data_IF_405894239424
#
_entry.id   IF_405894239424
#
_cell.length_a   1.000
_cell.length_b   1.000
_cell.length_c   1.000
_cell.angle_alpha   90.00
_cell.angle_beta   90.00
_cell.angle_gamma   90.00
#
_symmetry.space_group_name_H-M   'P 1'
#
loop_
_entity.id
_entity.type
_entity.pdbx_description
1 polymer ?
#
# COMPACT_ATOMS: atom_id res chain seq x y z
N UNK A 1 -17.58 -23.16 -7.51
CA UNK A 1 -16.65 -22.64 -8.16
C UNK A 1 -16.71 -21.71 -8.95
N UNK A 2 -16.10 -20.38 -8.63
CA UNK A 2 -16.21 -19.61 -9.51
C UNK A 2 -14.80 -18.59 -10.02
N UNK A 3 -14.79 -19.39 -11.85
CA UNK A 3 -13.76 -18.52 -12.35
C UNK A 3 -13.53 -17.43 -12.63
N UNK A 4 -12.58 -16.48 -12.41
CA UNK A 4 -13.36 -14.61 -12.83
C UNK A 4 -11.34 -14.29 -13.70
N UNK A 5 -11.77 -13.56 -14.50
CA UNK A 5 -11.16 -12.97 -15.99
C UNK A 5 -11.19 -11.63 -15.63
N UNK A 6 -10.12 -11.37 -14.92
CA UNK A 6 -9.88 -9.24 -15.10
C UNK A 6 -8.97 -9.41 -15.93
N UNK A 7 -9.06 -8.27 -16.76
CA UNK A 7 -8.47 -7.45 -17.85
C UNK A 7 -8.42 -6.20 -17.36
N UNK A 8 -6.82 -5.72 -17.29
CA UNK A 8 -6.60 -4.25 -16.88
C UNK A 8 -5.85 -3.98 -18.02
N UNK A 9 -6.03 -2.16 -18.24
CA UNK A 9 -5.00 -1.65 -18.69
C UNK A 9 -4.21 -1.34 -17.50
N UNK A 10 -2.60 -0.85 -17.73
CA UNK A 10 -2.13 -0.42 -16.72
C UNK A 10 -2.31 0.71 -16.42
N UNK A 11 -2.60 1.55 -15.68
CA UNK A 11 -2.84 3.11 -16.05
C UNK A 11 -1.42 3.64 -15.96
N UNK A 12 -1.58 4.79 -16.65
CA UNK A 12 -0.02 6.32 -16.45
C UNK A 12 -0.07 6.15 -15.07
N UNK A 13 1.31 6.30 -14.56
CA UNK A 13 1.86 7.14 -13.44
C UNK A 13 1.60 8.67 -13.46
N UNK A 14 0.30 8.92 -12.46
CA UNK A 14 -0.84 10.00 -12.48
C UNK A 14 -2.52 10.28 -12.25
N UNK A 15 -2.94 9.29 -13.27
CA UNK A 15 -4.05 9.23 -13.42
C UNK A 15 -4.73 9.26 -12.00
N UNK A 16 -5.18 9.77 -11.37
CA UNK A 16 -5.92 9.26 -9.71
C UNK A 16 -7.50 8.37 -9.96
N UNK A 17 -7.73 8.78 -11.03
CA UNK A 17 -9.28 7.21 -11.45
C UNK A 17 -8.83 5.57 -11.57
N UNK A 18 -7.52 5.65 -11.53
CA UNK A 18 -7.14 4.24 -11.21
C UNK A 18 -6.75 3.40 -9.64
N UNK A 19 -6.52 4.70 -9.01
CA UNK A 19 -5.98 4.09 -7.40
C UNK A 19 -7.39 3.57 -6.61
N UNK A 20 -8.81 3.87 -7.04
CA UNK A 20 -9.91 2.79 -6.29
C UNK A 20 -10.10 1.21 -7.04
N UNK A 21 -9.41 1.11 -8.07
CA UNK A 21 -9.30 -0.57 -8.57
C UNK A 21 -8.16 -1.30 -8.35
N UNK A 22 -7.11 -0.69 -7.54
CA UNK A 22 -5.76 -1.32 -6.97
C UNK A 22 -6.24 -1.69 -5.67
N UNK A 23 -6.33 -2.79 -4.96
CA UNK A 23 -7.22 -3.48 -3.46
C UNK A 23 -6.00 -3.32 -2.59
N UNK A 24 -4.66 -3.40 -3.27
CA UNK A 24 -3.64 -3.59 -1.77
C UNK A 24 -2.17 -2.79 -2.50
N UNK A 25 -1.76 -2.14 -1.27
CA UNK A 25 -0.30 -1.39 -1.49
C UNK A 25 0.48 -1.80 -2.15
N UNK A 26 1.06 -3.54 -1.71
CA UNK A 26 1.90 -4.26 -2.52
C UNK A 26 1.22 -4.94 -3.43
N UNK A 27 0.10 -5.24 -4.38
CA UNK A 27 -0.02 -5.48 -5.85
C UNK A 27 -0.28 -3.86 -6.51
N UNK A 28 -0.07 -2.70 -5.90
CA UNK A 28 0.06 -1.03 -6.42
C UNK A 28 1.78 -1.44 -6.32
N UNK A 29 2.69 -1.46 -5.61
CA UNK A 29 4.23 -1.37 -5.96
C UNK A 29 4.62 -2.55 -7.10
N UNK A 30 4.18 -3.72 -6.87
CA UNK A 30 4.46 -4.60 -7.96
C UNK A 30 3.81 -4.26 -9.03
N UNK A 31 2.57 -3.23 -9.66
CA UNK A 31 2.56 -2.67 -10.73
C UNK A 31 3.25 -1.42 -10.99
N UNK A 32 3.83 -0.77 -10.44
CA UNK A 32 4.68 0.78 -10.67
C UNK A 32 5.98 0.35 -10.82
N UNK A 33 6.42 -1.03 -10.55
CA UNK A 33 8.19 -1.47 -10.67
C UNK A 33 7.75 -2.52 -12.28
N UNK A 34 6.61 -2.71 -12.36
CA UNK A 34 6.16 -3.41 -13.53
C UNK A 34 6.15 -2.66 -14.59
N UNK A 35 5.49 -1.35 -14.51
CA UNK A 35 5.50 -0.43 -15.64
C UNK A 35 6.46 0.34 -15.88
N UNK A 36 7.24 0.37 -14.64
CA UNK A 36 8.58 1.24 -15.21
C UNK A 36 9.03 0.27 -16.28
N UNK A 37 9.48 -0.93 -15.90
CA UNK A 37 9.68 -2.01 -16.74
C UNK A 37 9.52 -2.27 -18.23
N UNK A 38 8.35 -1.23 -18.24
CA UNK A 38 7.71 -1.54 -19.65
C UNK A 38 6.13 -2.55 -20.14
N UNK A 39 6.31 -2.87 -19.21
CA UNK A 39 4.58 -3.63 -19.49
C UNK A 39 3.20 -2.62 -19.49
N UNK A 40 2.40 -2.94 -20.14
CA UNK A 40 1.21 -1.55 -20.37
C UNK A 40 0.17 -2.82 -20.33
N UNK A 41 0.04 -3.88 -20.16
CA UNK A 41 -1.46 -4.90 -20.27
C UNK A 41 -0.90 -5.98 -18.97
N UNK A 42 -2.40 -6.06 -17.75
CA UNK A 42 -2.25 -7.12 -16.69
C UNK A 42 -3.42 -7.75 -17.06
N UNK A 43 -2.99 -9.03 -17.30
CA UNK A 43 -4.22 -10.21 -17.40
C UNK A 43 -3.95 -11.05 -16.02
N UNK A 44 -5.12 -11.10 -15.23
CA UNK A 44 -5.12 -11.78 -13.87
C UNK A 44 -6.31 -12.78 -14.07
N UNK A 45 -6.25 -13.90 -14.10
CA UNK A 45 -6.94 -15.18 -13.85
C UNK A 45 -7.28 -15.25 -12.72
N UNK A 46 -8.26 -16.02 -12.03
CA UNK A 46 -8.09 -16.59 -10.54
C UNK A 46 -9.42 -17.54 -10.68
N UNK A 47 -9.31 -18.49 -9.67
CA UNK A 47 -9.59 -19.53 -9.03
C UNK A 47 -9.98 -19.39 -7.72
N UNK A 48 -10.91 -19.43 -7.13
CA UNK A 48 -10.67 -19.51 -5.40
C UNK A 48 -11.72 -20.87 -5.07
N UNK A 49 -10.87 -21.78 -4.70
CA UNK A 49 -11.11 -23.42 -4.06
C UNK A 49 -11.52 -22.80 -2.74
N UNK A 50 -13.00 -23.70 -2.62
CA UNK A 50 -13.78 -24.22 -1.43
C UNK A 50 -13.42 -23.38 -0.28
N UNK A 51 -14.80 -22.35 0.33
CA UNK A 51 -14.84 -21.17 1.01
C UNK A 51 -15.34 -22.11 1.83
N UNK A 52 -14.50 -22.20 3.08
CA UNK A 52 -15.32 -22.73 4.13
C UNK A 52 -14.97 -21.42 5.74
N UNK A 53 -16.19 -21.04 5.85
CA UNK A 53 -15.92 -20.20 6.99
C UNK A 53 -15.68 -20.79 8.49
N UNK A 54 -14.61 -20.52 8.83
CA UNK A 54 -14.05 -21.18 10.22
C UNK A 54 -14.39 -20.23 11.43
N UNK A 55 -15.00 -20.64 12.21
CA UNK A 55 -15.37 -20.31 13.79
C UNK A 55 -14.66 -20.60 14.73
N UNK A 56 -13.62 -19.96 15.30
CA UNK A 56 -13.00 -20.76 16.32
C UNK A 56 -13.44 -21.04 17.70
N UNK A 57 -13.43 -22.09 17.76
CA UNK A 57 -14.30 -22.65 19.16
C UNK A 57 -13.72 -22.06 20.78
N UNK A 58 -12.72 -20.97 20.44
CA UNK A 58 -11.85 -20.63 21.38
C UNK A 58 -13.01 -19.83 22.42
N UNK A 59 -14.22 -19.06 21.94
CA UNK A 59 -15.09 -18.58 22.64
C UNK A 59 -15.95 -18.98 22.62
N UNK A 60 -16.29 -20.26 22.30
CA UNK A 60 -18.17 -20.47 22.28
C UNK A 60 -18.10 -21.72 23.71
N UNK A 61 -17.02 -21.72 24.01
CA UNK A 61 -16.78 -22.38 25.10
C UNK A 61 -16.41 -21.87 26.70
N UNK A 62 -17.01 -20.81 26.42
CA UNK A 62 -16.39 -20.19 27.63
C UNK A 62 -17.66 -20.05 28.85
N UNK A 63 -18.82 -20.43 28.26
CA UNK A 63 -19.80 -19.73 29.32
C UNK A 63 -20.90 -21.04 29.98
N UNK A 64 -20.15 -22.61 28.69
CA UNK A 64 -21.21 -23.42 29.41
C UNK A 64 -20.56 -25.05 29.84
N UNK A 65 -19.55 -24.98 30.69
CA UNK A 65 -18.97 -25.63 31.83
C UNK A 65 -17.90 -26.26 32.84
N UNK A 66 -17.51 -24.52 32.58
CA UNK A 66 -15.95 -24.67 33.13
C UNK A 66 -15.06 -26.01 32.87
N UNK A 67 -15.16 -26.52 31.93
CA UNK A 67 -13.78 -26.90 31.07
C UNK A 67 -12.97 -26.28 30.17
N UNK A 68 -11.63 -25.80 31.34
CA UNK A 68 -10.96 -25.08 30.14
C UNK A 68 -10.67 -25.69 28.40
N UNK A 69 -10.32 -24.68 28.06
CA UNK A 69 -9.92 -24.59 26.35
C UNK A 69 -8.60 -25.71 26.38
N UNK A 70 -8.55 -26.76 25.62
CA UNK A 70 -7.58 -27.60 25.16
C UNK A 70 -6.68 -26.87 24.00
N UNK A 71 -5.63 -25.93 25.05
CA UNK A 71 -5.02 -25.04 24.60
C UNK A 71 -3.71 -26.00 24.57
N UNK A 72 -2.73 -25.40 23.72
CA UNK A 72 -1.32 -25.87 22.89
C UNK A 72 -0.67 -26.55 24.36
N UNK A 73 0.06 -27.81 24.71
CA UNK A 73 0.79 -28.21 25.87
C UNK A 73 1.65 -27.12 25.81
N UNK A 74 2.55 -26.94 24.44
CA UNK A 74 3.75 -25.61 24.57
C UNK A 74 3.13 -24.66 24.88
N UNK A 75 2.04 -23.79 24.95
CA UNK A 75 1.64 -22.47 25.18
C UNK A 75 1.42 -22.61 26.51
N UNK A 76 0.55 -23.66 26.57
CA UNK A 76 0.27 -23.80 28.41
C UNK A 76 1.49 -23.85 29.38
N UNK A 77 2.72 -24.72 28.64
CA UNK A 77 3.71 -24.46 29.83
C UNK A 77 4.50 -23.50 29.20
N UNK A 78 4.81 -22.55 28.25
CA UNK A 78 5.31 -21.45 28.32
C UNK A 78 4.70 -20.22 28.83
N UNK A 79 3.59 -20.40 29.38
CA UNK A 79 2.32 -19.44 30.35
C UNK A 79 2.48 -19.61 31.54
N UNK A 80 2.88 -21.03 31.84
CA UNK A 80 3.35 -21.72 33.16
C UNK A 80 5.25 -21.26 33.73
N UNK A 81 6.00 -21.09 32.50
CA UNK A 81 7.33 -20.67 33.12
C UNK A 81 7.51 -19.04 33.18
N UNK A 82 6.25 -18.09 32.98
CA UNK A 82 6.24 -17.11 33.26
C UNK A 82 6.36 -16.60 34.48
N UNK A 83 6.10 -17.53 35.51
CA UNK A 83 5.15 -17.51 36.59
C UNK A 83 4.54 -16.19 37.11
N UNK A 84 4.38 -16.25 38.13
CA UNK A 84 3.06 -14.36 38.83
C UNK A 84 3.64 -13.41 38.54
N UNK A 85 4.67 -12.74 37.97
CA UNK A 85 5.27 -11.36 37.95
C UNK A 85 6.43 -11.73 36.55
N UNK A 86 5.80 -12.05 35.85
CA UNK A 86 6.78 -11.60 34.65
C UNK A 86 7.19 -10.14 34.31
N UNK A 87 8.44 -10.13 33.46
CA UNK A 87 9.07 -8.86 32.93
C UNK A 87 8.04 -8.49 31.71
N UNK A 88 7.95 -6.87 31.44
CA UNK A 88 7.10 -6.89 29.97
C UNK A 88 7.91 -7.70 29.05
N UNK A 89 9.52 -7.61 28.98
CA UNK A 89 10.40 -8.31 27.96
C UNK A 89 10.02 -9.95 27.75
N UNK A 90 9.92 -10.26 29.11
CA UNK A 90 9.92 -12.10 29.08
C UNK A 90 8.52 -12.29 28.45
N UNK A 91 7.59 -11.68 28.53
CA UNK A 91 6.27 -12.11 28.17
C UNK A 91 6.14 -11.98 25.97
N UNK A 92 7.01 -10.63 26.10
CA UNK A 92 7.45 -10.44 24.87
C UNK A 92 7.94 -11.48 24.17
N UNK A 93 9.07 -11.94 24.77
CA UNK A 93 9.73 -13.01 23.35
C UNK A 93 9.23 -14.72 24.17
N UNK A 94 8.91 -14.75 25.13
CA UNK A 94 8.12 -16.01 24.92
C UNK A 94 6.59 -16.30 24.55
N UNK A 95 5.84 -15.10 24.91
CA UNK A 95 4.84 -15.45 24.04
C UNK A 95 3.92 -14.89 23.24
N UNK A 96 4.20 -13.41 22.56
CA UNK A 96 3.72 -12.34 21.52
C UNK A 96 4.81 -12.58 20.13
N UNK A 97 5.92 -13.01 20.36
CA UNK A 97 7.13 -13.05 19.60
C UNK A 97 6.97 -14.29 18.70
N UNK A 98 6.42 -15.56 19.79
CA UNK A 98 5.85 -17.10 19.06
C UNK A 98 4.55 -16.93 18.54
N UNK A 99 3.46 -16.81 19.87
CA UNK A 99 2.25 -17.03 19.23
C UNK A 99 1.04 -15.51 18.82
N UNK A 100 1.89 -14.12 18.64
CA UNK A 100 1.24 -13.53 17.97
C UNK A 100 0.44 -12.98 19.29
N UNK A 101 -0.44 -11.28 18.91
CA UNK A 101 -0.95 -10.52 19.99
C UNK A 101 -2.42 -10.92 20.17
N UNK A 102 -2.83 -11.86 19.05
CA UNK A 102 -4.39 -11.98 18.79
C UNK A 102 -4.50 -13.43 18.24
N UNK A 103 -5.60 -13.86 18.73
CA UNK A 103 -6.48 -15.12 18.12
C UNK A 103 -7.20 -15.05 16.96
N UNK A 104 -7.49 -16.24 16.63
CA UNK A 104 -8.11 -15.58 15.30
C UNK A 104 -9.73 -16.58 15.87
N UNK A 105 -10.68 -15.13 15.49
CA UNK A 105 -12.00 -15.70 15.90
C UNK A 105 -13.28 -16.40 14.86
N UNK A 106 -12.86 -15.61 13.75
CA UNK A 106 -13.35 -16.17 12.22
C UNK A 106 -12.95 -16.05 11.23
N UNK A 107 -12.73 -16.53 10.29
CA UNK A 107 -12.46 -16.17 8.88
C UNK A 107 -12.71 -17.33 8.04
N UNK A 108 -12.35 -16.86 7.11
CA UNK A 108 -12.82 -18.08 5.55
C UNK A 108 -11.00 -18.58 4.89
N UNK A 109 -11.56 -19.97 5.59
CA UNK A 109 -10.43 -20.74 4.96
C UNK A 109 -10.54 -21.12 3.74
N UNK A 110 -9.63 -21.30 2.96
CA UNK A 110 -9.91 -21.51 1.19
C UNK A 110 -8.41 -21.75 0.70
N UNK A 111 -8.36 -21.89 -0.91
CA UNK A 111 -7.31 -21.45 -1.70
C UNK A 111 -7.23 -20.62 -2.59
N UNK A 112 -6.30 -19.75 -3.13
CA UNK A 112 -6.45 -19.15 -4.43
C UNK A 112 -5.56 -19.81 -5.09
N UNK A 113 -6.10 -19.94 -6.71
CA UNK A 113 -4.63 -20.38 -7.47
C UNK A 113 -5.09 -18.91 -8.62
N UNK A 114 -4.02 -18.25 -8.91
CA UNK A 114 -3.93 -17.25 -9.83
C UNK A 114 -2.99 -17.37 -10.92
N UNK A 115 -2.59 -16.49 -12.05
CA UNK A 115 -2.51 -16.44 -12.93
C UNK A 115 -2.28 -15.45 -13.67
N UNK A 116 -1.33 -14.30 -13.19
CA UNK A 116 -0.46 -13.20 -13.74
C UNK A 116 -0.05 -13.24 -14.84
N UNK A 117 -0.21 -12.59 -16.29
CA UNK A 117 0.40 -12.19 -17.12
C UNK A 117 0.65 -10.51 -17.36
N UNK A 118 1.92 -10.24 -17.13
CA UNK A 118 2.51 -8.54 -17.80
C UNK A 118 2.66 -8.68 -18.88
N UNK A 119 1.98 -8.05 -20.19
CA UNK A 119 2.41 -7.95 -21.48
C UNK A 119 2.79 -6.77 -21.66
N UNK A 120 4.02 -6.23 -22.69
CA UNK A 120 4.53 -5.14 -23.41
C UNK A 120 3.72 -4.84 -24.77
N UNK A 121 2.71 -4.62 -25.24
CA UNK A 121 2.05 -4.31 -26.89
C UNK A 121 3.23 -3.65 -26.86
N UNK A 122 3.92 -2.78 -26.94
CA UNK A 122 5.08 -2.25 -28.20
C UNK A 122 5.89 -3.15 -28.70
N UNK A 123 6.39 -4.34 -28.01
CA UNK A 123 7.51 -5.70 -28.03
C UNK A 123 6.49 -6.62 -29.21
N UNK A 124 5.00 -6.88 -28.53
CA UNK A 124 4.36 -7.62 -28.95
C UNK A 124 4.05 -7.12 -30.80
N UNK A 125 3.72 -5.62 -30.97
CA UNK A 125 3.20 -5.18 -32.57
C UNK A 125 4.69 -5.09 -33.73
N UNK A 126 5.91 -5.36 -32.87
CA UNK A 126 7.32 -5.21 -33.85
C UNK A 126 7.54 -6.46 -34.52
N UNK A 127 6.71 -6.37 -35.73
CA UNK A 127 6.87 -7.27 -37.04
C UNK A 127 8.41 -7.62 -37.13
N UNK A 128 8.77 -8.51 -36.38
CA UNK A 128 9.63 -9.37 -36.97
C UNK A 128 10.02 -9.93 -38.50
N UNK A 129 10.25 -8.54 -39.19
CA UNK A 129 10.61 -9.03 -40.84
C UNK A 129 12.26 -8.97 -40.87
N UNK A 130 12.19 -10.46 -40.99
CA UNK A 130 13.57 -11.57 -41.50
C UNK A 130 12.43 -13.00 -41.14
N UNK A 131 12.83 -13.45 -42.17
CA UNK A 131 12.23 -14.84 -42.64
C UNK A 131 12.39 -15.50 -41.52
N UNK A 132 11.47 -16.07 -40.99
CA UNK A 132 11.87 -18.02 -40.76
C UNK A 132 10.16 -18.43 -40.57
N UNK A 133 9.72 -19.16 -41.64
CA UNK A 133 8.35 -19.56 -42.05
C UNK A 133 7.85 -21.00 -40.66
N UNK A 134 7.95 -20.50 -39.37
CA UNK A 134 6.97 -21.11 -38.89
C UNK A 134 7.44 -20.73 -37.22
N UNK A 135 7.60 -19.52 -37.02
CA UNK A 135 7.17 -19.09 -35.67
C UNK A 135 5.41 -18.65 -35.45
N UNK A 136 5.23 -19.36 -34.84
CA UNK A 136 3.57 -19.28 -34.58
C UNK A 136 3.16 -17.65 -34.44
N UNK A 137 2.38 -16.58 -35.07
CA UNK A 137 2.50 -15.73 -34.54
C UNK A 137 1.92 -15.39 -33.41
N UNK A 138 2.18 -14.77 -32.45
CA UNK A 138 1.87 -14.35 -31.08
C UNK A 138 0.99 -13.54 -30.91
N UNK A 139 -0.40 -13.30 -31.17
CA UNK A 139 -1.75 -12.88 -31.42
C UNK A 139 -2.08 -12.59 -29.96
N UNK A 140 -2.54 -11.42 -29.51
CA UNK A 140 -3.65 -11.19 -27.76
C UNK A 140 -4.39 -12.37 -27.96
N UNK A 141 -5.06 -12.32 -28.73
CA UNK A 141 -6.11 -14.30 -28.60
C UNK A 141 -5.40 -15.22 -28.24
N UNK A 142 -4.26 -15.61 -28.76
CA UNK A 142 -3.83 -16.64 -28.50
C UNK A 142 -3.50 -16.69 -27.32
N UNK A 143 -2.96 -15.70 -26.52
CA UNK A 143 -2.82 -15.58 -25.29
C UNK A 143 -3.84 -15.52 -23.90
N UNK A 144 -4.85 -15.04 -24.63
CA UNK A 144 -6.37 -15.57 -24.34
C UNK A 144 -7.03 -16.75 -23.88
N UNK A 145 -6.57 -17.54 -25.42
CA UNK A 145 -7.19 -19.26 -24.82
C UNK A 145 -5.76 -20.03 -23.97
N UNK A 146 -4.34 -18.97 -24.04
CA UNK A 146 -3.43 -19.81 -23.08
C UNK A 146 -4.11 -19.88 -22.08
N UNK A 147 -4.21 -18.20 -21.84
CA UNK A 147 -4.89 -18.26 -19.44
C UNK A 147 -6.19 -18.97 -19.59
N UNK A 148 -7.19 -19.19 -20.54
CA UNK A 148 -8.26 -19.86 -20.49
C UNK A 148 -8.11 -21.37 -20.33
N UNK A 149 -7.20 -21.70 -21.09
CA UNK A 149 -6.60 -23.31 -20.77
C UNK A 149 -5.93 -23.87 -19.40
N UNK A 150 -5.27 -22.64 -18.61
CA UNK A 150 -4.32 -22.90 -17.49
C UNK A 150 -5.42 -23.78 -16.08
N UNK A 151 -6.40 -23.98 -16.48
CA UNK A 151 -7.37 -23.71 -15.10
C UNK A 151 -7.79 -25.99 -15.70
N UNK A 152 -7.50 -25.46 -16.90
CA UNK A 152 -8.17 -26.93 -17.83
C UNK A 152 -6.76 -27.86 -17.71
N UNK A 153 -5.65 -27.65 -18.09
CA UNK A 153 -4.43 -28.05 -18.37
C UNK A 153 -3.14 -27.11 -17.81
N UNK A 154 -3.08 -27.03 -16.66
CA UNK A 154 -1.65 -26.52 -15.95
C UNK A 154 -0.47 -26.71 -16.69
N UNK A 155 0.02 -27.77 -16.88
CA UNK A 155 1.39 -28.18 -16.69
C UNK A 155 1.81 -27.44 -18.39
N UNK A 156 1.08 -28.02 -19.02
CA UNK A 156 1.11 -27.88 -20.58
C UNK A 156 1.00 -26.35 -20.94
N UNK A 157 0.22 -25.44 -20.39
CA UNK A 157 0.04 -24.05 -20.58
C UNK A 157 1.19 -23.68 -19.92
N UNK A 158 1.30 -23.62 -18.46
CA UNK A 158 2.84 -23.21 -18.20
C UNK A 158 3.87 -23.49 -19.16
N UNK A 159 4.52 -24.44 -19.41
CA UNK A 159 5.02 -24.96 -20.77
C UNK A 159 5.39 -23.68 -21.39
N UNK A 160 4.12 -24.09 -22.32
CA UNK A 160 4.01 -22.87 -23.22
C UNK A 160 4.23 -21.45 -22.78
N UNK A 161 3.48 -20.82 -21.83
CA UNK A 161 3.76 -19.84 -21.62
C UNK A 161 5.29 -19.07 -21.18
N UNK A 162 6.16 -20.27 -20.17
CA UNK A 162 7.34 -19.96 -20.20
C UNK A 162 8.12 -19.75 -21.29
N UNK A 163 7.87 -21.09 -22.44
CA UNK A 163 8.26 -20.77 -23.83
C UNK A 163 8.20 -19.39 -23.81
N UNK A 164 7.25 -19.07 -24.35
CA UNK A 164 6.99 -17.54 -24.98
C UNK A 164 7.51 -16.49 -24.04
N UNK A 165 7.62 -16.75 -22.90
CA UNK A 165 8.62 -15.73 -21.97
C UNK A 165 10.03 -15.73 -22.06
N UNK A 166 10.58 -16.83 -22.56
CA UNK A 166 11.96 -17.37 -22.89
C UNK A 166 12.14 -16.58 -24.34
N UNK A 167 11.01 -16.62 -25.54
CA UNK A 167 11.59 -16.23 -26.64
C UNK A 167 10.82 -15.13 -26.91
N UNK A 168 10.24 -14.45 -25.90
CA UNK A 168 10.16 -12.64 -26.17
C UNK A 168 9.86 -12.52 -24.75
N UNK A 169 10.93 -11.57 -24.43
CA UNK A 169 11.07 -10.49 -23.36
C UNK A 169 10.16 -9.46 -23.30
N UNK A 170 8.16 -9.65 -24.08
CA UNK A 170 7.45 -9.40 -23.69
C UNK A 170 6.28 -9.33 -22.86
N UNK A 171 6.51 -10.76 -22.24
CA UNK A 171 5.93 -10.96 -21.49
C UNK A 171 6.45 -11.60 -20.04
N UNK A 172 5.80 -11.38 -19.15
CA UNK A 172 6.27 -12.19 -17.47
C UNK A 172 5.41 -12.80 -16.84
N UNK A 173 5.22 -14.11 -16.36
CA UNK A 173 4.33 -15.03 -15.79
C UNK A 173 4.85 -14.84 -15.06
N UNK A 174 3.66 -14.60 -13.61
CA UNK A 174 3.18 -15.12 -12.28
C UNK A 174 2.36 -16.03 -11.78
N UNK A 175 2.80 -16.79 -11.48
CA UNK A 175 1.74 -18.49 -11.01
C UNK A 175 1.76 -17.82 -9.40
N UNK A 176 0.72 -17.95 -9.22
CA UNK A 176 0.69 -17.79 -7.81
C UNK A 176 -0.43 -18.63 -6.75
N UNK A 177 0.49 -19.60 -5.86
CA UNK A 177 -0.88 -20.45 -5.49
C UNK A 177 -0.68 -20.30 -4.17
N UNK A 178 -1.97 -20.07 -3.35
CA UNK A 178 -1.57 -20.24 -1.84
C UNK A 178 -3.24 -21.05 -1.24
N UNK A 179 -2.96 -21.92 -0.37
CA UNK A 179 -3.46 -23.29 0.21
C UNK A 179 -3.13 -24.18 -0.10
N UNK A 180 -3.92 -25.66 0.04
CA UNK A 180 -2.70 -27.20 0.26
C UNK A 180 -1.43 -27.42 -1.13
N UNK A 181 -0.27 -26.64 -0.85
CA UNK A 181 0.18 -27.26 -1.85
C UNK A 181 0.54 -28.96 -1.55
N UNK A 182 -0.20 -29.84 -2.47
CA UNK A 182 -0.13 -31.44 -1.68
C UNK A 182 -0.60 -32.32 -2.29
N UNK A 183 -2.11 -31.40 -3.13
CA UNK A 183 -2.90 -32.14 -3.80
C UNK A 183 -2.67 -32.13 -5.09
N UNK A 184 -1.69 -33.06 -5.58
CA UNK A 184 -1.53 -33.21 -7.13
C UNK A 184 -2.51 -33.95 -8.00
N UNK A 185 -3.32 -34.38 -7.09
CA UNK A 185 -4.63 -35.06 -8.14
C UNK A 185 -5.82 -34.67 -6.98
N UNK A 186 -7.48 -34.00 -8.23
CA UNK A 186 -7.94 -32.96 -7.51
C UNK A 186 -8.89 -33.91 -6.97
N UNK A 187 -8.99 -35.48 -7.00
CA UNK A 187 -9.68 -36.55 -6.38
C UNK A 187 -10.32 -36.62 -5.22
N UNK A 188 -9.43 -35.75 -3.76
CA UNK A 188 -9.35 -36.12 -2.43
C UNK A 188 -8.75 -34.55 -2.12
N UNK A 189 -10.09 -34.05 -2.23
CA UNK A 189 -10.90 -33.17 -1.40
C UNK A 189 -10.62 -32.68 -0.08
N UNK A 190 -10.84 -33.87 0.67
CA UNK A 190 -10.81 -33.95 2.48
C UNK A 190 -10.33 -33.84 3.42
N UNK A 191 -8.89 -34.15 2.56
CA UNK A 191 -7.53 -34.37 3.60
C UNK A 191 -6.71 -32.84 3.54
N UNK A 192 -7.06 -31.49 3.11
CA UNK A 192 -6.14 -30.28 3.31
C UNK A 192 -6.55 -29.23 4.13
N UNK A 193 -5.02 -29.31 4.44
CA UNK A 193 -4.55 -28.26 5.35
C UNK A 193 -5.30 -26.97 4.86
N UNK A 194 -5.71 -26.64 5.46
CA UNK A 194 -7.07 -25.08 4.49
C UNK A 194 -5.86 -23.83 4.53
N UNK A 195 -5.17 -23.41 3.92
CA UNK A 195 -4.99 -22.07 4.20
C UNK A 195 -5.81 -20.90 4.45
N UNK A 196 -5.55 -19.61 5.12
CA UNK A 196 -6.35 -18.04 5.16
C UNK A 196 -6.10 -17.75 4.18
N UNK A 197 -7.64 -17.73 3.34
CA UNK A 197 -7.40 -17.10 2.03
C UNK A 197 -7.44 -15.29 2.76
N UNK A 198 -6.52 -14.55 2.81
CA UNK A 198 -6.20 -13.56 2.42
C UNK A 198 -6.71 -12.73 1.14
N UNK A 199 -7.96 -12.64 0.77
CA UNK A 199 -8.73 -12.00 0.04
C UNK A 199 -9.32 -10.60 0.59
N UNK A 200 -8.89 -9.70 -0.19
CA UNK A 200 -9.85 -8.21 0.44
C UNK A 200 -11.28 -8.40 0.53
N UNK A 201 -11.68 -9.67 -0.06
CA UNK A 201 -13.41 -9.60 0.45
C UNK A 201 -13.39 -10.11 2.22
N UNK A 202 -12.59 -11.13 2.35
CA UNK A 202 -12.38 -12.32 3.35
C UNK A 202 -12.00 -11.35 4.92
N UNK A 203 -13.14 -11.27 5.26
CA UNK A 203 -12.73 -10.36 6.88
C UNK A 203 -12.26 -11.16 7.70
N UNK A 204 -11.35 -11.35 8.30
CA UNK A 204 -10.21 -11.50 9.49
C UNK A 204 -11.15 -11.27 11.25
N UNK A 205 -11.55 -12.21 11.68
CA UNK A 205 -11.84 -11.09 12.79
C UNK A 205 -11.03 -11.74 13.62
N UNK A 206 -10.18 -10.90 13.84
CA UNK A 206 -9.32 -11.13 15.82
C UNK A 206 -9.70 -10.73 16.88
N UNK A 207 -9.31 -11.76 17.88
CA UNK A 207 -9.14 -11.24 19.22
C UNK A 207 -7.98 -10.96 20.07
N UNK A 208 -7.65 -10.35 21.32
CA UNK A 208 -6.74 -10.07 21.69
C UNK A 208 -5.94 -11.38 22.11
N UNK A 209 -4.98 -11.96 22.48
CA UNK A 209 -4.79 -13.11 23.26
C UNK A 209 -5.06 -13.13 24.51
N UNK A 210 -4.92 -11.83 25.28
CA UNK A 210 -4.86 -11.74 26.65
C UNK A 210 -6.57 -12.40 26.87
N UNK A 211 -7.34 -12.35 26.12
CA UNK A 211 -8.43 -13.12 26.57
C UNK A 211 -8.48 -14.79 27.22
N UNK A 212 -7.43 -15.56 26.38
CA UNK A 212 -7.37 -16.90 27.07
C UNK A 212 -5.94 -17.31 28.40
N UNK A 213 -5.62 -15.49 28.65
CA UNK A 213 -4.58 -15.72 29.13
C UNK A 213 -5.19 -15.55 31.22
N UNK A 214 -4.17 -16.09 31.83
CA UNK A 214 -4.71 -16.24 33.53
C UNK A 214 -5.22 -14.63 33.71
N UNK A 215 -5.78 -14.68 34.77
CA UNK A 215 -6.29 -12.70 35.00
C UNK A 215 -5.15 -12.23 35.26
N UNK A 216 -4.33 -12.47 36.13
CA UNK A 216 -3.15 -11.87 36.84
C UNK A 216 -2.43 -11.81 35.40
N UNK A 217 -2.54 -12.39 34.32
CA UNK A 217 -1.13 -12.17 33.17
C UNK A 217 -2.22 -10.80 32.17
N UNK A 218 -3.41 -10.45 32.06
CA UNK A 218 -3.77 -9.59 31.14
C UNK A 218 -3.31 -8.33 31.27
N UNK A 219 -3.45 -7.59 32.07
CA UNK A 219 -2.95 -6.47 31.92
C UNK A 219 -1.29 -6.17 31.27
N UNK A 220 -1.02 -6.94 32.04
CA UNK A 220 0.70 -7.05 31.57
C UNK A 220 1.18 -7.96 30.17
N UNK A 221 -0.07 -8.23 29.74
CA UNK A 221 0.63 -8.83 28.51
C UNK A 221 0.00 -7.85 27.20
N UNK A 222 -1.08 -6.57 27.44
CA UNK A 222 -1.70 -5.81 27.00
C UNK A 222 -0.55 -4.56 27.06
N UNK A 223 0.21 -4.42 27.84
CA UNK A 223 1.10 -3.57 28.26
C UNK A 223 2.47 -4.06 27.31
N UNK A 224 2.71 -4.97 27.45
CA UNK A 224 3.73 -5.80 26.35
C UNK A 224 3.63 -6.19 25.08
N UNK A 225 2.27 -5.92 24.82
CA UNK A 225 2.06 -6.00 23.13
C UNK A 225 1.65 -4.86 22.61
N UNK A 226 1.58 -3.74 23.56
CA UNK A 226 1.15 -2.51 22.81
C UNK A 226 2.86 -1.78 22.97
N UNK A 227 3.58 -1.88 23.40
CA UNK A 227 4.84 -2.14 23.48
C UNK A 227 5.43 -2.68 22.57
N UNK A 228 5.14 -3.72 21.81
CA UNK A 228 5.84 -4.26 20.67
C UNK A 228 5.46 -4.35 19.66
N UNK A 229 3.70 -3.69 19.45
CA UNK A 229 3.17 -3.13 17.94
C UNK A 229 3.67 -1.58 18.21
N UNK A 230 3.18 -0.79 18.92
CA UNK A 230 3.25 0.50 19.08
C UNK A 230 4.78 1.16 18.84
N UNK A 231 5.67 0.56 19.57
CA UNK A 231 7.03 1.10 19.85
C UNK A 231 7.78 0.03 19.10
N UNK A 232 7.61 -1.10 18.07
CA UNK A 232 8.36 -1.87 17.57
C UNK A 232 9.88 -2.48 18.76
N UNK A 233 9.34 -2.97 19.79
CA UNK A 233 10.11 -3.35 20.67
C UNK A 233 11.45 -2.20 21.29
N UNK A 234 11.35 -1.25 20.47
CA UNK A 234 12.60 -0.21 20.78
C UNK A 234 12.24 0.76 22.05
N UNK A 235 11.09 0.50 22.68
CA UNK A 235 10.52 1.35 24.17
C UNK A 235 9.56 0.26 24.71
N UNK A 236 8.88 0.97 25.99
CA UNK A 236 8.20 1.01 26.66
C UNK A 236 7.34 1.65 26.26
N UNK A 237 5.52 1.23 25.95
CA UNK A 237 4.79 2.39 25.90
C UNK A 237 4.09 2.77 26.94
N UNK A 238 3.98 3.59 27.31
CA UNK A 238 3.44 4.57 28.32
C UNK A 238 2.61 5.56 27.77
N UNK A 239 1.07 5.91 28.43
CA UNK A 239 0.17 6.67 28.43
C UNK A 239 -0.28 7.55 29.76
N UNK A 240 0.09 8.87 29.91
CA UNK A 240 -0.49 9.96 30.93
C UNK A 240 -1.58 10.89 30.45
N UNK A 241 -2.29 11.30 31.22
CA UNK A 241 -2.98 12.49 30.40
C UNK A 241 -3.70 12.38 29.08
N UNK A 242 -4.39 10.92 28.90
CA UNK A 242 -4.94 11.00 27.59
C UNK A 242 -3.70 11.08 26.19
N UNK A 243 -2.38 11.10 26.87
CA UNK A 243 -1.17 11.10 25.73
C UNK A 243 0.05 10.01 25.51
N UNK A 244 -0.64 9.47 24.72
CA UNK A 244 0.09 8.00 24.64
C UNK A 244 1.78 8.23 23.84
N UNK A 245 2.79 7.56 24.02
CA UNK A 245 4.18 8.06 23.68
C UNK A 245 4.96 6.53 24.11
N UNK A 246 6.10 6.20 23.69
CA UNK A 246 6.95 5.19 23.53
C UNK A 246 7.95 6.04 24.41
N UNK A 247 8.66 4.87 25.71
CA UNK A 247 9.55 5.32 26.34
C UNK A 247 10.70 5.00 25.63
N UNK A 248 11.46 5.67 24.72
CA UNK A 248 12.72 4.89 24.03
C UNK A 248 13.85 4.44 25.06
N UNK A 249 14.41 3.06 24.38
CA UNK A 249 15.96 2.82 24.82
C UNK A 249 16.63 3.46 24.32
N UNK A 250 17.87 3.48 25.26
CA UNK A 250 19.14 4.23 25.38
C UNK A 250 19.52 3.34 23.71
N UNK A 251 19.30 2.37 23.45
CA UNK A 251 19.81 1.97 22.28
C UNK A 251 19.32 2.77 20.51
N UNK A 252 17.70 3.19 21.15
CA UNK A 252 17.08 3.67 20.20
C UNK A 252 16.34 4.88 20.28
N UNK A 253 17.24 6.29 20.75
CA UNK A 253 16.85 7.32 20.86
C UNK A 253 15.79 8.32 20.18
N UNK A 254 15.34 7.58 18.77
CA UNK A 254 14.71 8.53 17.75
C UNK A 254 13.27 6.85 17.76
N UNK A 255 13.01 6.05 18.58
CA UNK A 255 11.44 5.34 18.41
C UNK A 255 10.49 5.87 18.12
N UNK A 256 10.20 6.94 18.94
CA UNK A 256 8.83 7.82 18.26
C UNK A 256 9.17 8.22 16.85
N UNK A 257 10.04 8.27 16.01
CA UNK A 257 10.03 9.75 15.31
C UNK A 257 10.51 8.83 14.09
N UNK A 258 9.12 8.51 12.80
CA UNK A 258 9.13 7.71 11.63
C UNK A 258 10.04 8.64 10.68
N UNK A 259 11.23 8.73 10.51
CA UNK A 259 12.44 9.54 9.74
C UNK A 259 12.22 9.38 8.47
N UNK A 260 11.52 8.29 8.01
CA UNK A 260 11.16 8.09 6.41
C UNK A 260 10.24 8.87 6.25
N UNK A 261 8.94 9.29 7.25
CA UNK A 261 7.41 9.68 6.81
C UNK A 261 7.79 11.09 6.77
N UNK A 262 8.61 11.41 7.92
CA UNK A 262 8.72 12.85 7.72
C UNK A 262 9.68 13.76 6.90
N UNK A 263 10.82 12.65 6.49
CA UNK A 263 11.28 12.84 4.97
C UNK A 263 10.65 13.15 3.93
N UNK A 264 9.68 11.87 3.41
CA UNK A 264 8.88 12.24 2.28
C UNK A 264 7.70 12.93 2.69
N UNK A 265 7.40 13.56 3.86
CA UNK A 265 6.74 15.06 4.15
C UNK A 265 7.10 16.46 3.74
N UNK A 266 8.43 16.35 4.03
CA UNK A 266 9.92 17.38 4.15
C UNK A 266 9.74 17.41 2.41
N UNK A 267 10.50 15.93 1.51
CA UNK A 267 10.33 16.60 -0.27
C UNK A 267 8.79 16.74 -0.54
N UNK A 268 8.00 16.41 -0.07
CA UNK A 268 6.37 16.74 -0.61
C UNK A 268 6.21 18.28 -0.16
N UNK A 269 6.59 19.01 0.46
CA UNK A 269 6.87 20.45 0.82
C UNK A 269 7.86 21.20 -0.40
N UNK A 270 8.78 20.56 -0.67
CA UNK A 270 10.31 20.97 -1.39
C UNK A 270 9.71 21.13 -3.05
N UNK A 271 8.78 19.62 -3.24
CA UNK A 271 8.12 19.83 -4.73
C UNK A 271 6.83 20.69 -4.86
N UNK A 272 5.74 21.04 -3.22
CA UNK A 272 5.24 22.11 -3.59
C UNK A 272 5.68 23.60 -3.91
N UNK A 273 6.84 23.69 -3.35
CA UNK A 273 7.33 25.38 -3.70
C UNK A 273 8.04 24.72 -5.09
N UNK A 274 8.94 24.13 -5.44
CA UNK A 274 9.03 24.02 -7.01
C UNK A 274 7.67 23.98 -7.75
N UNK A 275 6.47 23.54 -7.77
CA UNK A 275 5.57 23.69 -8.34
C UNK A 275 5.21 25.43 -8.50
N UNK A 276 4.87 25.78 -7.26
CA UNK A 276 4.83 27.04 -7.18
C UNK A 276 5.49 27.85 -7.61
N UNK A 277 6.68 27.97 -7.46
CA UNK A 277 7.75 28.85 -8.52
C UNK A 277 7.66 28.52 -10.14
N UNK A 278 7.26 27.36 -10.70
CA UNK A 278 7.27 27.20 -12.06
C UNK A 278 5.80 27.54 -12.40
N UNK A 279 4.61 27.39 -11.60
CA UNK A 279 3.52 28.50 -11.80
C UNK A 279 3.02 30.06 -11.67
N UNK A 280 4.17 30.46 -10.87
CA UNK A 280 4.81 32.18 -11.26
C UNK A 280 5.10 32.55 -12.52
N UNK A 281 6.45 31.52 -13.05
CA UNK A 281 7.34 31.39 -14.08
C UNK A 281 6.26 31.13 -15.39
N UNK A 282 5.10 30.79 -15.36
CA UNK A 282 4.63 30.03 -16.21
C UNK A 282 3.56 31.47 -16.38
N UNK A 283 3.32 32.03 -15.19
CA UNK A 283 2.52 33.41 -15.40
C UNK A 283 2.79 34.79 -16.10
N UNK A 284 4.44 34.50 -15.36
CA UNK A 284 5.41 35.64 -16.10
C UNK A 284 5.34 35.36 -17.45
N UNK A 285 5.99 34.34 -18.37
CA UNK A 285 6.32 33.98 -19.16
C UNK A 285 4.90 33.84 -20.18
N UNK A 286 3.65 34.17 -19.82
CA UNK A 286 2.38 34.10 -20.80
C UNK A 286 2.46 35.10 -21.82
N UNK A 287 2.05 34.84 -22.83
CA UNK A 287 1.60 35.53 -23.76
C UNK A 287 0.75 37.05 -22.60
N UNK A 288 -0.48 37.31 -22.59
CA UNK A 288 -0.97 37.80 -21.79
C UNK A 288 -0.33 39.24 -21.12
N UNK A 289 0.79 38.66 -19.93
CA UNK A 289 1.62 39.26 -19.34
C UNK A 289 2.35 39.97 -20.24
N UNK A 290 3.15 38.99 -21.07
CA UNK A 290 4.09 39.67 -21.82
C UNK A 290 3.82 41.05 -22.40
N UNK A 291 2.42 40.42 -23.30
CA UNK A 291 1.97 41.55 -23.98
C UNK A 291 1.27 42.74 -22.94
N UNK A 292 0.82 42.54 -21.88
CA UNK A 292 0.16 43.98 -20.95
C UNK A 292 1.46 44.42 -20.48
N UNK A 293 2.76 43.84 -20.15
CA UNK A 293 3.97 44.31 -19.66
C UNK A 293 4.60 45.67 -20.96
N UNK A 294 4.42 44.86 -22.31
CA UNK A 294 4.70 45.94 -23.39
C UNK A 294 3.60 46.63 -23.85
N UNK A 295 2.57 47.27 -23.24
CA UNK A 295 1.74 48.01 -23.38
C UNK A 295 1.63 49.46 -22.16
N UNK A 296 2.39 49.20 -20.90
CA UNK A 296 2.87 49.99 -19.97
C UNK A 296 3.61 50.81 -21.25
N UNK A 297 3.04 52.41 -20.47
CA UNK A 297 3.84 53.65 -20.79
C UNK A 297 5.11 53.53 -20.88
N UNK A 298 6.10 53.52 -21.68
CA UNK A 298 7.62 53.65 -21.34
C UNK A 298 8.36 54.72 -21.17
N UNK A 299 7.35 56.26 -21.44
CA UNK A 299 7.73 57.68 -21.26
C UNK A 299 8.00 58.01 -20.22
N UNK A 300 7.51 57.69 -18.97
CA UNK A 300 7.57 58.11 -17.69
C UNK A 300 7.58 56.79 -16.68
N UNK A 301 8.48 57.16 -15.62
CA UNK A 301 8.12 56.25 -14.44
C UNK A 301 6.26 56.20 -13.68
N UNK A 302 6.16 54.52 -13.67
CA UNK A 302 4.61 54.53 -13.42
C UNK A 302 4.95 54.13 -11.41
N UNK A 303 3.87 54.56 -10.89
CA UNK A 303 3.83 54.01 -9.41
C UNK A 303 3.18 52.93 -9.46
N UNK A 304 2.70 52.53 -8.42
CA UNK A 304 1.89 51.00 -8.46
C UNK A 304 0.60 51.45 -8.51
N UNK A 305 -0.25 52.35 -8.48
CA UNK A 305 -1.51 52.87 -8.48
C UNK A 305 -1.61 52.78 -10.02
N UNK A 306 -1.08 53.35 -10.66
CA UNK A 306 -1.15 53.41 -12.43
C UNK A 306 -1.05 52.03 -13.14
N UNK A 307 -0.04 51.13 -12.12
CA UNK A 307 0.36 49.18 -12.38
C UNK A 307 -1.44 49.14 -12.91
N UNK A 308 -1.82 49.14 -10.75
CA UNK A 308 -3.09 48.35 -10.31
C UNK A 308 -4.10 49.53 -11.70
N UNK A 309 -4.76 50.67 -12.03
CA UNK A 309 -4.94 50.68 -13.05
C UNK A 309 -5.22 50.34 -14.11
N UNK A 310 -4.25 49.92 -14.93
CA UNK A 310 -3.41 49.66 -15.91
C UNK A 310 -3.88 47.49 -16.01
N UNK A 311 -3.62 47.35 -14.81
CA UNK A 311 -3.53 45.77 -14.74
C UNK A 311 -5.00 45.56 -14.62
N UNK A 312 -6.03 46.52 -13.93
CA UNK A 312 -7.67 46.23 -14.04
C UNK A 312 -8.49 46.21 -15.42
N UNK A 313 -7.63 47.20 -16.50
CA UNK A 313 -8.49 47.59 -17.63
C UNK A 313 -8.07 46.16 -18.39
N UNK A 314 -7.07 45.23 -18.06
CA UNK A 314 -6.54 44.51 -19.29
C UNK A 314 -7.48 43.02 -18.56
N UNK A 315 -8.78 42.48 -19.52
CA UNK A 315 -9.47 41.39 -18.78
C UNK A 315 -8.44 40.27 -19.10
N UNK A 316 -7.47 40.27 -20.10
CA UNK A 316 -6.50 39.26 -20.41
C UNK A 316 -5.48 38.80 -19.30
N UNK A 317 -4.83 39.68 -18.81
CA UNK A 317 -4.13 39.34 -17.77
C UNK A 317 -4.95 39.13 -16.46
N UNK A 318 -5.96 39.57 -16.28
CA UNK A 318 -6.85 39.43 -15.27
C UNK A 318 -7.33 37.92 -15.28
N UNK A 319 -7.90 37.48 -16.25
CA UNK A 319 -8.47 36.14 -16.39
C UNK A 319 -7.02 35.27 -16.16
N UNK A 320 -5.81 35.26 -16.73
CA UNK A 320 -4.37 34.59 -16.29
C UNK A 320 -4.33 34.68 -15.09
N UNK A 321 -4.26 35.70 -14.05
CA UNK A 321 -3.85 36.10 -12.84
C UNK A 321 -4.60 35.07 -11.97
N UNK A 322 -6.17 35.15 -12.27
CA UNK A 322 -7.05 34.34 -11.52
C UNK A 322 -6.98 32.96 -11.73
N UNK A 323 -6.77 32.39 -13.20
CA UNK A 323 -5.80 30.96 -12.80
C UNK A 323 -4.52 30.59 -12.13
N UNK A 324 -3.54 31.90 -11.54
CA UNK A 324 -2.73 31.54 -10.79
C UNK A 324 -3.16 31.09 -9.43
N UNK A 325 -3.99 32.58 -9.51
CA UNK A 325 -4.94 32.36 -7.74
C UNK A 325 -5.60 30.74 -7.60
N UNK A 326 -5.85 30.46 -7.86
CA UNK A 326 -7.20 29.27 -7.92
C UNK A 326 -5.62 28.00 -7.89
N UNK A 327 -4.79 27.81 -8.54
CA UNK A 327 -3.63 27.04 -8.71
C UNK A 327 -2.79 27.03 -7.68
N UNK A 328 -2.05 28.33 -7.04
CA UNK A 328 -1.51 28.74 -5.79
C UNK A 328 -2.41 28.22 -4.58
N UNK A 329 -3.41 28.46 -4.72
CA UNK A 329 -4.34 28.16 -3.80
C UNK A 329 -4.77 26.79 -3.33
N UNK A 330 -4.89 26.11 -4.36
CA UNK A 330 -4.67 24.61 -4.11
C UNK A 330 -3.11 24.01 -3.47
N UNK A 331 -2.29 24.37 -4.67
CA UNK A 331 -0.95 24.33 -3.56
C UNK A 331 -0.87 24.73 -2.31
N UNK A 332 -1.57 25.70 -1.58
CA UNK A 332 -1.14 26.39 -0.08
C UNK A 332 -2.22 25.47 0.88
N UNK A 333 -3.45 24.79 0.16
CA UNK A 333 -4.38 24.28 0.90
C UNK A 333 -3.62 22.79 1.00
N UNK A 334 -2.84 22.27 -0.17
CA UNK A 334 -1.95 20.78 0.03
C UNK A 334 -0.98 21.25 1.07
N UNK A 335 -0.31 22.65 1.16
CA UNK A 335 1.32 22.55 1.71
C UNK A 335 0.61 22.66 3.24
N UNK A 336 -0.49 23.33 3.65
CA UNK A 336 -1.16 23.35 5.04
C UNK A 336 -1.39 21.60 5.84
N UNK A 337 -2.00 21.23 4.39
CA UNK A 337 -2.16 19.61 5.28
C UNK A 337 -1.51 19.29 5.40
N UNK A 338 0.02 19.02 4.66
CA UNK A 338 1.55 18.24 4.96
C UNK A 338 1.99 19.09 6.26
N UNK A 339 2.23 19.86 6.17
CA UNK A 339 2.78 20.69 7.53
C UNK A 339 1.93 20.66 8.85
N UNK A 340 0.92 20.76 8.83
CA UNK A 340 -0.06 19.81 9.92
C UNK A 340 0.03 17.84 10.41
N UNK A 341 0.18 17.19 9.27
CA UNK A 341 0.78 16.26 9.24
C UNK A 341 2.56 15.68 10.01
N UNK A 342 2.72 16.89 9.55
CA UNK A 342 4.58 16.53 9.42
C UNK A 342 4.25 17.19 10.77
N UNK A 343 3.69 18.14 11.90
CA UNK A 343 3.50 18.57 13.05
C UNK A 343 3.30 17.43 13.81
N UNK A 344 2.44 16.48 13.43
CA UNK A 344 1.96 15.53 14.25
C UNK A 344 2.89 14.07 14.17
N UNK A 345 3.61 14.00 13.39
CA UNK A 345 4.61 12.99 12.93
C UNK A 345 6.13 13.14 13.73
N UNK A 346 6.27 14.66 13.64
CA UNK A 346 7.17 15.67 14.60
C UNK A 346 6.82 15.43 16.18
N UNK A 347 5.92 15.87 16.50
CA UNK A 347 5.48 15.85 17.64
C UNK A 347 6.42 15.24 18.99
N UNK A 348 6.89 14.17 18.82
CA UNK A 348 8.00 13.58 20.17
C UNK A 348 9.16 13.01 18.92
N UNK A 349 9.45 13.86 17.71
CA UNK A 349 11.03 14.06 17.68
C UNK A 349 11.74 15.01 18.18
N UNK A 350 13.34 14.53 18.35
CA UNK A 350 14.10 15.10 18.84
C UNK A 350 14.67 16.45 18.31
N UNK A 351 14.34 15.88 16.35
CA UNK A 351 14.75 17.27 15.58
C UNK A 351 13.14 17.90 15.28
N UNK A 352 12.98 19.23 16.10
CA UNK A 352 12.25 19.74 15.43
C UNK A 352 12.26 20.16 14.04
N UNK A 353 11.38 20.03 12.94
CA UNK A 353 11.29 20.51 11.99
C UNK A 353 11.82 21.93 11.95
N UNK A 354 12.32 22.77 10.82
CA UNK A 354 12.04 23.92 10.57
C UNK A 354 11.24 24.27 9.10
N UNK A 355 9.96 24.58 9.20
CA UNK A 355 9.02 24.94 8.24
C UNK A 355 8.90 26.22 7.66
N UNK A 356 9.64 26.67 6.54
CA UNK A 356 9.42 27.72 6.37
C UNK A 356 8.08 27.50 5.16
N UNK A 357 7.12 28.15 5.41
CA UNK A 357 6.42 28.78 4.34
C UNK A 357 6.28 29.38 3.40
N UNK A 358 6.32 29.03 1.99
CA UNK A 358 6.13 30.49 1.19
C UNK A 358 5.32 31.63 1.33
N UNK A 359 5.77 33.09 1.52
CA UNK A 359 4.68 33.81 1.41
C UNK A 359 4.14 34.39 0.10
N UNK A 360 3.14 34.84 -0.09
CA UNK A 360 2.53 35.31 -1.22
C UNK A 360 3.41 36.48 -1.66
N UNK A 361 3.90 36.68 -2.78
CA UNK A 361 4.75 37.83 -3.35
C UNK A 361 4.14 38.58 -4.20
#
# INVERSE_FOLDING_TARGET
MSDLLEIGHLPKPGHVESFERMRSLGEFTEFVERYQQGFTTKYKIYREFGRWKVNSLVLERRDNNGFALPLDPEFMQNVRLLGRRPTLRMITETIIRKYGTHVLLCATLGGEESLTIFVDKRKLNRRVDVGDSNSTRLNLETLHQLAASYFIDRESTLRKLHHLQIASTAFKVTETRTGPLGCSNYDNLDSVSSVLVQSPKNKIYLQGLQLILPDYLKSRFVEAALSYIGCNSEGEFVCRDNDCWCQCSVRFPHCNCPEVDVRAMEDNLVYIQGAWTLANKEFENSDEFQIFVRRLPTFYALNSSAIQYFWKMDPGVHQRYRQLEISTGLLLKKSHRIVNKLFTLSKRCHTQPKIIVPRER
#
